data_IF_841530607143
#
_entry.id   IF_841530607143
#
_cell.length_a   1.000
_cell.length_b   1.000
_cell.length_c   1.000
_cell.angle_alpha   90.00
_cell.angle_beta   90.00
_cell.angle_gamma   90.00
#
_symmetry.space_group_name_H-M   'P 1'
#
loop_
_entity.id
_entity.type
_entity.pdbx_description
1 polymer ?
#
# COMPACT_ATOMS: atom_id res chain seq x y z
N UNK A 1 -19.30 4.38 -9.41
CA UNK A 1 -17.82 4.22 -8.00
C UNK A 1 -17.03 4.79 -9.22
N UNK A 2 -16.22 5.86 -9.43
CA UNK A 2 -15.37 5.98 -9.90
C UNK A 2 -14.18 6.18 -9.50
N UNK A 3 -13.03 5.48 -9.67
CA UNK A 3 -11.91 5.40 -8.13
C UNK A 3 -10.91 5.39 -9.33
N UNK A 4 -9.80 6.74 -9.14
CA UNK A 4 -8.60 6.78 -9.79
C UNK A 4 -7.73 6.93 -8.76
N UNK A 5 -6.71 6.71 -8.93
CA UNK A 5 -5.00 6.77 -8.12
C UNK A 5 -4.35 7.99 -9.45
N UNK A 6 -3.91 8.90 -8.66
CA UNK A 6 -3.16 9.90 -9.60
C UNK A 6 -1.68 9.73 -8.56
N UNK A 7 -0.80 9.79 -9.01
CA UNK A 7 0.63 10.19 -8.76
C UNK A 7 0.74 11.43 -7.68
N UNK A 8 0.99 10.67 -6.25
CA UNK A 8 1.20 11.82 -5.25
C UNK A 8 2.48 12.64 -5.39
N UNK A 9 2.22 14.34 -5.46
CA UNK A 9 2.66 15.33 -5.95
C UNK A 9 3.18 15.85 -4.55
N UNK A 10 4.21 17.12 -4.93
CA UNK A 10 4.04 18.09 -3.58
C UNK A 10 3.31 18.54 -2.74
N UNK A 11 1.86 19.10 -3.83
CA UNK A 11 1.23 19.78 -3.30
C UNK A 11 0.11 19.36 -2.44
N UNK A 12 0.50 17.65 -2.53
CA UNK A 12 -0.55 16.59 -1.57
C UNK A 12 0.24 16.14 -0.31
N UNK A 13 1.38 16.87 -0.01
CA UNK A 13 1.70 17.01 1.21
C UNK A 13 1.40 16.82 2.28
N UNK A 14 0.37 18.35 2.21
CA UNK A 14 -0.26 18.49 3.74
C UNK A 14 -1.54 17.87 3.80
N UNK A 15 -2.40 17.65 2.80
CA UNK A 15 -3.44 16.80 2.76
C UNK A 15 -3.15 15.21 3.21
N UNK A 16 -1.83 14.41 3.10
CA UNK A 16 -1.18 13.58 3.42
C UNK A 16 -0.34 13.41 5.27
N UNK A 17 -0.18 14.46 5.51
CA UNK A 17 0.06 14.96 7.11
C UNK A 17 -1.05 14.87 7.79
N UNK A 18 -2.26 15.73 7.28
CA UNK A 18 -3.28 15.86 8.18
C UNK A 18 -3.74 14.30 8.14
N UNK A 19 -4.22 13.54 6.72
CA UNK A 19 -4.91 12.39 6.96
C UNK A 19 -3.92 11.14 8.33
N UNK A 20 -2.50 11.02 8.42
CA UNK A 20 -1.73 10.66 9.28
C UNK A 20 -2.03 11.03 10.67
N UNK A 21 -2.89 12.09 10.90
CA UNK A 21 -3.10 12.51 12.30
C UNK A 21 -4.41 11.46 12.33
N UNK A 22 -4.92 11.34 11.38
CA UNK A 22 -6.51 10.79 12.04
C UNK A 22 -6.36 9.43 12.90
N UNK A 23 -7.32 9.45 13.69
CA UNK A 23 -6.46 7.99 14.78
C UNK A 23 -6.97 6.59 14.34
N UNK A 24 -7.91 6.52 13.30
CA UNK A 24 -8.23 5.23 12.75
C UNK A 24 -6.96 5.13 11.40
N UNK A 25 -6.58 6.00 11.29
CA UNK A 25 -5.36 6.10 10.41
C UNK A 25 -3.93 5.51 11.01
N UNK A 26 -3.51 6.25 11.72
CA UNK A 26 -2.46 6.01 12.79
C UNK A 26 -2.56 4.77 13.75
N UNK A 27 -3.49 4.53 13.74
CA UNK A 27 -3.67 3.23 14.58
C UNK A 27 -2.73 2.35 14.00
N UNK A 28 -2.83 2.14 12.79
CA UNK A 28 -2.18 1.08 11.66
C UNK A 28 -1.39 1.22 10.67
N UNK A 29 -0.99 2.88 10.33
CA UNK A 29 0.06 3.17 9.46
C UNK A 29 1.02 3.99 10.37
N UNK A 30 1.25 4.49 11.27
CA UNK A 30 1.79 5.33 12.08
C UNK A 30 2.89 4.87 13.06
N UNK A 31 3.91 4.17 12.58
CA UNK A 31 4.40 3.59 13.80
C UNK A 31 5.73 4.56 13.57
N UNK A 32 5.87 5.14 14.73
CA UNK A 32 7.21 5.99 14.83
C UNK A 32 8.47 5.44 14.25
N UNK A 33 8.76 6.77 13.63
CA UNK A 33 9.85 6.98 12.61
C UNK A 33 10.15 5.99 11.41
N UNK A 34 9.43 5.71 10.71
CA UNK A 34 9.07 4.70 9.40
C UNK A 34 8.28 5.69 8.30
N UNK A 35 7.48 6.35 8.39
CA UNK A 35 7.33 7.53 7.86
C UNK A 35 7.46 8.99 8.02
N UNK A 36 8.61 9.43 8.00
CA UNK A 36 8.82 10.99 7.81
C UNK A 36 8.53 11.68 6.96
N UNK A 37 8.60 13.06 7.20
CA UNK A 37 8.20 13.72 5.84
C UNK A 37 9.23 13.92 4.90
N UNK A 38 10.52 13.71 5.33
CA UNK A 38 11.49 13.41 4.09
C UNK A 38 11.52 12.09 2.96
N UNK A 39 11.42 10.93 3.92
CA UNK A 39 10.40 9.90 3.06
C UNK A 39 9.90 9.93 2.09
N UNK A 40 8.55 11.04 2.53
CA UNK A 40 7.78 10.84 1.59
C UNK A 40 7.65 11.39 0.69
N UNK A 41 8.86 12.72 0.51
CA UNK A 41 9.83 13.61 -0.30
C UNK A 41 10.63 12.94 -0.98
N UNK A 42 11.39 11.85 -0.89
CA UNK A 42 11.78 10.97 -1.28
C UNK A 42 11.07 10.30 -2.50
N UNK A 43 9.95 9.69 -2.14
CA UNK A 43 9.11 8.67 -3.16
C UNK A 43 8.30 9.72 -4.45
N UNK A 44 7.97 11.00 -4.02
CA UNK A 44 7.78 11.71 -4.47
C UNK A 44 8.00 12.26 -5.81
N UNK A 45 9.65 12.49 -5.48
CA UNK A 45 10.84 12.79 -6.28
C UNK A 45 11.30 11.91 -7.21
N UNK A 46 10.75 10.34 -7.34
CA UNK A 46 11.00 9.26 -7.62
C UNK A 46 12.49 8.44 -7.16
N UNK A 47 12.48 7.59 -5.95
CA UNK A 47 13.51 7.05 -5.53
C UNK A 47 13.74 5.56 -5.76
N UNK A 48 13.50 4.95 -7.56
CA UNK A 48 13.46 3.79 -8.33
C UNK A 48 12.20 2.38 -7.74
N UNK A 49 11.97 2.60 -7.09
CA UNK A 49 11.10 1.32 -6.19
C UNK A 49 9.67 1.97 -5.75
N UNK A 50 9.68 2.89 -4.99
CA UNK A 50 8.09 2.90 -4.30
C UNK A 50 7.72 4.23 -4.79
N UNK A 51 6.07 4.10 -5.36
CA UNK A 51 5.42 4.82 -6.43
C UNK A 51 4.09 5.30 -5.20
N UNK A 52 4.07 6.17 -4.71
CA UNK A 52 2.90 6.81 -4.21
C UNK A 52 1.99 7.59 -4.92
N UNK A 53 0.63 7.19 -4.69
CA UNK A 53 -0.76 7.90 -5.04
C UNK A 53 -1.71 8.25 -4.16
N UNK A 54 -2.48 9.44 -4.53
CA UNK A 54 -3.62 9.90 -3.68
C UNK A 54 -4.81 8.98 -4.39
N UNK A 55 -6.04 8.48 -3.24
CA UNK A 55 -6.84 8.01 -4.32
C UNK A 55 -7.94 8.74 -4.10
N UNK A 56 -8.45 8.81 -5.15
CA UNK A 56 -9.81 9.64 -5.55
C UNK A 56 -10.83 8.96 -5.62
N UNK A 57 -12.17 9.26 -4.83
CA UNK A 57 -13.60 8.82 -5.62
C UNK A 57 -14.63 9.79 -6.32
N UNK A 58 -14.63 9.61 -7.33
CA UNK A 58 -15.37 10.99 -7.55
C UNK A 58 -15.24 12.70 -7.58
N UNK A 59 -13.87 12.44 -7.97
CA UNK A 59 -12.72 13.07 -7.85
C UNK A 59 -12.37 14.22 -6.98
N UNK A 60 -12.89 13.12 -5.66
CA UNK A 60 -12.79 13.62 -4.27
C UNK A 60 -11.47 12.95 -3.67
N UNK A 61 -10.37 13.50 -2.87
CA UNK A 61 -9.22 12.63 -2.39
C UNK A 61 -9.59 12.34 -0.98
N UNK A 62 -9.49 10.70 -0.79
CA UNK A 62 -9.99 10.05 0.09
C UNK A 62 -9.33 9.28 0.65
N UNK A 63 -7.78 8.76 0.41
CA UNK A 63 -6.59 8.43 1.36
C UNK A 63 -5.52 8.19 0.25
N UNK A 64 -4.32 7.66 0.76
CA UNK A 64 -3.42 7.35 0.09
C UNK A 64 -3.24 5.63 -0.30
N UNK A 65 -2.48 5.34 -1.15
CA UNK A 65 -2.15 4.00 -1.65
C UNK A 65 -0.39 4.25 -2.39
N UNK A 66 0.38 3.37 -2.15
CA UNK A 66 1.66 3.21 -2.40
C UNK A 66 1.91 1.54 -2.93
N UNK A 67 2.79 1.28 -4.11
CA UNK A 67 3.41 0.26 -4.39
C UNK A 67 4.61 0.43 -4.11
N UNK A 68 5.70 -0.58 -3.80
CA UNK A 68 6.74 -0.68 -4.36
C UNK A 68 7.62 -2.40 -4.72
N UNK A 69 8.42 -1.91 -5.64
CA UNK A 69 8.98 -3.14 -6.14
C UNK A 69 10.10 -3.68 -5.88
N UNK A 70 9.57 -4.88 -4.89
CA UNK A 70 10.83 -5.53 -3.89
C UNK A 70 12.54 -5.95 -4.55
N UNK A 71 12.17 -6.41 -5.34
CA UNK A 71 13.07 -6.25 -6.39
C UNK A 71 14.30 -4.95 -6.61
N UNK A 72 13.57 -3.96 -6.84
CA UNK A 72 14.41 -2.63 -7.11
C UNK A 72 14.56 -2.46 -5.82
N UNK A 73 13.72 -2.51 -5.07
CA UNK A 73 14.02 -1.70 -3.37
C UNK A 73 15.50 -2.71 -3.40
N UNK A 74 15.60 -3.90 -3.01
CA UNK A 74 16.38 -4.54 -2.71
C UNK A 74 17.81 -4.27 -3.53
N UNK A 75 17.71 -3.86 -4.80
CA UNK A 75 19.25 -3.82 -5.67
C UNK A 75 19.16 -2.30 -5.70
N UNK A 76 18.50 -1.17 -5.44
CA UNK A 76 19.14 0.17 -5.22
C UNK A 76 18.88 0.79 -3.88
N UNK A 77 18.78 -0.27 -2.48
CA UNK A 77 18.72 0.42 -1.35
C UNK A 77 20.42 0.06 -0.75
N UNK A 78 21.12 0.65 0.01
CA UNK A 78 22.12 0.04 0.42
C UNK A 78 22.37 -1.23 1.32
N UNK A 79 21.40 -0.72 2.41
CA UNK A 79 20.67 -1.65 3.47
C UNK A 79 19.20 -2.02 3.28
N UNK A 80 19.05 -2.79 2.33
CA UNK A 80 17.37 -3.45 2.37
C UNK A 80 16.61 -4.36 3.28
N UNK A 81 15.86 -3.97 4.13
CA UNK A 81 14.99 -4.28 5.19
C UNK A 81 13.46 -4.84 5.17
N UNK A 82 13.04 -5.80 6.06
CA UNK A 82 11.96 -6.29 5.48
C UNK A 82 11.93 -7.65 5.15
N UNK A 83 10.25 -8.06 5.76
CA UNK A 83 9.85 -9.44 5.56
C UNK A 83 10.19 -9.76 3.66
N UNK A 84 10.02 -9.10 2.90
CA UNK A 84 10.20 -9.28 1.36
C UNK A 84 11.33 -9.30 0.60
N UNK A 85 12.19 -9.07 1.26
CA UNK A 85 13.57 -8.73 0.37
C UNK A 85 14.06 -9.73 -0.30
N UNK A 86 13.86 -11.23 -0.08
CA UNK A 86 14.12 -11.94 -0.94
C UNK A 86 13.21 -12.15 -1.95
N UNK A 87 12.13 -11.96 -2.57
CA UNK A 87 11.14 -11.76 -3.30
C UNK A 87 11.93 -11.49 -4.99
N UNK A 88 11.64 -12.43 -5.75
CA UNK A 88 11.71 -12.27 -7.13
C UNK A 88 11.30 -10.72 -7.93
N UNK A 89 11.55 -10.67 -9.05
CA UNK A 89 11.40 -9.80 -10.00
C UNK A 89 10.02 -9.86 -10.36
N UNK A 90 9.29 -8.43 -10.52
CA UNK A 90 7.59 -8.87 -10.70
C UNK A 90 6.71 -8.82 -9.53
N UNK A 91 7.42 -8.89 -8.34
CA UNK A 91 7.11 -8.96 -6.86
C UNK A 91 6.85 -7.42 -6.59
N UNK A 92 5.65 -7.15 -6.08
CA UNK A 92 5.39 -5.67 -5.89
C UNK A 92 4.89 -5.75 -4.26
N UNK A 93 5.19 -5.17 -2.96
CA UNK A 93 3.93 -4.61 -1.92
C UNK A 93 3.16 -3.56 -2.31
N UNK A 94 2.13 -3.58 -1.43
CA UNK A 94 1.19 -2.87 -1.46
C UNK A 94 0.84 -1.96 -0.21
N UNK A 95 0.64 -1.00 0.00
CA UNK A 95 0.21 -0.18 1.49
C UNK A 95 -0.63 0.95 1.39
N UNK A 96 -1.91 0.74 1.73
CA UNK A 96 -2.94 1.85 1.64
C UNK A 96 -3.61 2.41 3.16
N UNK A 97 -4.33 3.52 3.00
CA UNK A 97 -5.26 3.71 4.14
C UNK A 97 -6.29 4.73 3.48
N UNK A 98 -7.62 4.13 3.76
CA UNK A 98 -8.54 5.36 3.65
C UNK A 98 -8.50 6.65 4.71
N UNK A 99 -8.59 7.52 4.60
CA UNK A 99 -8.61 8.71 5.44
C UNK A 99 -10.17 9.23 5.88
N UNK A 100 -10.79 9.40 5.15
CA UNK A 100 -11.73 9.89 4.96
C UNK A 100 -12.73 8.79 5.32
N UNK A 101 -13.09 9.37 6.29
CA UNK A 101 -14.52 7.88 7.37
C UNK A 101 -15.93 7.48 6.43
N UNK A 102 -16.37 8.94 5.58
CA UNK A 102 -17.21 8.35 4.92
C UNK A 102 -17.25 7.15 3.68
N UNK A 103 -15.99 6.85 3.73
CA UNK A 103 -15.96 6.01 2.76
C UNK A 103 -15.53 4.13 3.34
N UNK A 104 -15.30 4.46 5.02
CA UNK A 104 -15.03 3.04 5.53
C UNK A 104 -16.23 2.60 5.84
N UNK A 105 -16.32 0.61 5.81
CA UNK A 105 -17.27 0.01 5.44
C UNK A 105 -18.04 -0.11 4.62
N UNK A 106 -17.97 0.83 3.76
CA UNK A 106 -18.94 0.60 2.09
C UNK A 106 -18.67 -0.13 0.93
N UNK A 107 -17.76 -0.96 1.41
CA UNK A 107 -16.98 -2.25 0.07
C UNK A 107 -15.59 -1.30 -0.66
N UNK A 108 -15.47 0.08 -0.36
CA UNK A 108 -14.56 1.47 -1.07
C UNK A 108 -12.96 0.38 -1.27
N UNK A 109 -13.24 0.16 0.17
CA UNK A 109 -11.91 -0.76 0.17
C UNK A 109 -11.06 -1.55 -0.45
N UNK A 110 -12.11 -2.92 -0.86
CA UNK A 110 -11.89 -3.98 -1.37
C UNK A 110 -11.86 -3.53 -3.23
N UNK A 111 -12.78 -2.66 -3.49
CA UNK A 111 -12.31 -2.23 -5.26
C UNK A 111 -11.55 -1.17 -5.59
N UNK A 112 -11.13 -0.76 -4.10
CA UNK A 112 -9.72 0.04 -4.36
C UNK A 112 -8.41 -0.55 -4.77
N UNK A 113 -8.50 -1.88 -3.85
CA UNK A 113 -7.06 -2.92 -3.89
C UNK A 113 -7.60 -3.76 -5.11
N UNK A 114 -8.66 -3.72 -5.67
CA UNK A 114 -8.58 -4.71 -7.14
C UNK A 114 -8.32 -3.83 -8.06
N UNK A 115 -8.68 -2.68 -7.95
CA UNK A 115 -8.50 -1.82 -9.51
C UNK A 115 -6.67 -1.25 -9.13
N UNK A 116 -6.21 -1.40 -8.05
CA UNK A 116 -4.56 -0.95 -7.67
C UNK A 116 -4.11 -2.01 -7.44
N UNK A 117 -4.44 -2.95 -7.90
CA UNK A 117 -3.86 -4.67 -8.06
C UNK A 117 -4.10 -4.76 -9.59
N UNK A 118 -5.09 -4.41 -10.42
CA UNK A 118 -5.11 -4.50 -11.62
C UNK A 118 -4.19 -3.20 -12.42
N UNK A 119 -3.87 -2.20 -11.48
CA UNK A 119 -2.95 -0.89 -12.35
C UNK A 119 -2.06 -1.56 -12.11
N UNK A 120 -1.21 -2.35 -11.43
CA UNK A 120 -0.19 -3.24 -10.86
C UNK A 120 0.26 -4.24 -12.13
N UNK A 121 -0.56 -4.71 -12.60
CA UNK A 121 -0.36 -6.05 -13.47
C UNK A 121 -0.42 -5.24 -14.83
N UNK A 122 -1.39 -4.02 -15.43
CA UNK A 122 -1.93 -3.98 -16.66
C UNK A 122 -0.16 -2.65 -16.55
N UNK A 123 0.71 -1.98 -15.80
CA UNK A 123 1.51 -0.74 -16.00
C UNK A 123 2.65 -1.20 -15.36
N UNK A 124 2.78 -1.83 -14.59
CA UNK A 124 4.33 -2.59 -14.09
C UNK A 124 4.57 -4.18 -14.08
N UNK A 125 3.53 -4.78 -15.07
CA UNK A 125 3.38 -6.00 -15.22
C UNK A 125 4.00 -6.92 -14.23
N UNK A 126 3.39 -6.46 -13.01
CA UNK A 126 3.59 -7.18 -11.70
C UNK A 126 2.82 -8.52 -12.05
N UNK A 127 3.47 -9.51 -11.09
CA UNK A 127 3.38 -11.17 -11.36
C UNK A 127 2.71 -11.26 -10.15
N UNK A 128 3.05 -11.00 -9.03
CA UNK A 128 2.82 -11.48 -7.25
C UNK A 128 2.45 -10.05 -6.67
N UNK A 129 1.81 -10.23 -6.09
CA UNK A 129 1.15 -8.09 -5.19
C UNK A 129 1.36 -9.24 -3.72
N UNK A 130 2.16 -8.20 -2.31
CA UNK A 130 1.93 -9.08 -1.38
C UNK A 130 1.30 -7.80 -0.60
N UNK A 131 1.12 -7.89 0.36
CA UNK A 131 0.46 -7.05 1.33
C UNK A 131 0.40 -7.65 3.33
N UNK A 132 0.78 -6.98 4.37
CA UNK A 132 0.95 -7.57 5.17
C UNK A 132 0.59 -6.65 6.66
N UNK A 133 -1.33 -6.60 6.43
CA UNK A 133 -2.31 -5.94 7.55
C UNK A 133 -1.46 -6.74 8.92
N UNK A 134 -1.16 -5.93 9.53
CA UNK A 134 -0.98 -6.45 11.48
C UNK A 134 -2.42 -7.28 11.59
N UNK A 135 -2.14 -8.17 12.72
CA UNK A 135 -2.93 -9.34 12.63
C UNK A 135 -4.36 -8.73 13.13
N UNK A 136 -4.12 -7.36 14.10
CA UNK A 136 -5.51 -7.05 14.99
C UNK A 136 -6.53 -6.29 13.64
N UNK A 137 -5.88 -6.14 12.91
CA UNK A 137 -6.46 -5.11 11.59
C UNK A 137 -7.39 -6.44 10.90
N UNK A 138 -8.35 -6.77 11.75
CA UNK A 138 -9.27 -8.05 10.65
C UNK A 138 -10.26 -7.30 9.86
N UNK A 139 -9.96 -5.76 9.69
CA UNK A 139 -11.20 -5.39 9.17
C UNK A 139 -9.92 -5.18 7.48
N UNK A 140 -8.96 -5.10 7.54
CA UNK A 140 -8.00 -4.75 6.70
C UNK A 140 -8.29 -6.29 5.90
N UNK A 141 -7.57 -7.07 6.45
CA UNK A 141 -7.52 -8.91 6.44
C UNK A 141 -8.76 -9.13 5.29
N UNK A 142 -10.15 -9.00 5.85
CA UNK A 142 -11.22 -9.42 5.69
C UNK A 142 -11.71 -8.67 3.81
N UNK A 143 -11.14 -7.53 4.25
CA UNK A 143 -10.67 -6.24 2.57
C UNK A 143 -10.03 -6.81 1.26
N UNK A 144 -9.01 -7.45 1.88
CA UNK A 144 -7.70 -7.62 1.05
C UNK A 144 -8.27 -9.49 0.62
N UNK A 145 -8.76 -10.31 1.54
CA UNK A 145 -9.21 -11.45 1.23
C UNK A 145 -10.89 -10.97 0.19
N UNK A 146 -11.24 -10.26 0.53
CA UNK A 146 -12.69 -9.95 -1.13
C UNK A 146 -12.11 -9.81 -1.77
N UNK A 147 -10.92 -9.04 -1.95
CA UNK A 147 -9.94 -8.59 -3.40
C UNK A 147 -9.29 -9.45 -3.77
N UNK A 148 -9.62 -10.84 -3.27
CA UNK A 148 -8.57 -12.16 -3.89
C UNK A 148 -7.33 -12.44 -3.88
N UNK A 149 -6.74 -11.82 -2.88
CA UNK A 149 -5.67 -12.35 -1.59
C UNK A 149 -6.15 -13.35 -0.67
N UNK A 150 -4.59 -13.71 -0.85
CA UNK A 150 -5.05 -15.14 0.16
C UNK A 150 -3.66 -15.11 1.03
N UNK A 151 -3.94 -16.02 2.16
CA UNK A 151 -3.22 -15.94 3.40
C UNK A 151 -2.33 -16.52 3.13
N UNK A 152 -0.60 -16.31 3.09
CA UNK A 152 0.51 -17.17 3.44
C UNK A 152 0.82 -17.45 4.31
N UNK A 153 1.37 -16.79 5.52
CA UNK A 153 1.55 -16.93 7.05
C UNK A 153 1.56 -15.73 7.63
N UNK A 154 1.62 -16.18 8.93
CA UNK A 154 1.76 -14.93 10.04
C UNK A 154 3.54 -14.78 10.06
N UNK A 155 3.85 -13.56 10.48
CA UNK A 155 5.09 -12.88 10.84
C UNK A 155 5.29 -11.66 12.06
N UNK A 156 6.56 -11.37 12.12
CA UNK A 156 6.75 -10.43 12.84
C UNK A 156 7.63 -9.84 12.20
N UNK A 157 7.05 -8.65 12.07
CA UNK A 157 7.83 -7.08 10.98
C UNK A 157 8.89 -6.72 11.55
N UNK A 158 9.01 -6.69 12.79
CA UNK A 158 10.27 -5.92 13.65
C UNK A 158 9.32 -5.37 14.38
N UNK A 159 8.08 -4.67 14.35
CA UNK A 159 7.81 -4.08 15.04
C UNK A 159 5.79 -4.54 15.79
N UNK A 160 5.53 -5.57 15.06
CA UNK A 160 4.13 -5.92 15.08
C UNK A 160 3.25 -7.94 14.31
N UNK A 161 3.03 -8.48 14.95
CA UNK A 161 2.32 -9.26 14.18
C UNK A 161 1.80 -8.95 12.82
N UNK A 162 2.04 -9.64 11.72
CA UNK A 162 1.51 -8.98 11.09
C UNK A 162 0.88 -10.61 9.85
N UNK A 163 -0.06 -10.45 9.32
CA UNK A 163 -0.47 -11.19 7.80
C UNK A 163 -0.02 -11.29 7.17
N UNK A 164 1.03 -11.89 6.29
CA UNK A 164 1.15 -12.29 4.88
C UNK A 164 0.39 -12.46 4.23
N UNK A 165 -0.18 -11.46 3.30
CA UNK A 165 -1.05 -11.99 2.04
C UNK A 165 -0.80 -11.86 0.60
N UNK A 166 -1.31 -12.72 -0.17
CA UNK A 166 -0.49 -12.43 -1.94
C UNK A 166 -1.84 -12.68 -2.74
N UNK A 167 -1.52 -11.73 -3.78
CA UNK A 167 -2.44 -12.08 -4.97
C UNK A 167 -1.35 -12.29 -6.17
N UNK A 168 -1.83 -13.69 -6.38
CA UNK A 168 -0.61 -14.26 -7.45
C UNK A 168 -1.80 -14.13 -8.87
N UNK A 169 -1.03 -13.63 -9.99
CA UNK A 169 -1.41 -13.19 -11.01
C UNK A 169 -1.62 -14.56 -12.74
N UNK A 170 -2.20 -14.98 -12.83
CA UNK A 170 -2.30 -16.35 -13.43
C UNK A 170 -2.17 -15.40 -14.39
N UNK A 171 -0.90 -16.32 -15.46
CA UNK A 171 -0.34 -16.10 -16.66
C UNK A 171 -1.41 -17.10 -17.64
N UNK A 172 -2.42 -16.15 -18.09
CA UNK A 172 -3.43 -16.55 -19.02
C UNK A 172 -2.30 -17.11 -20.52
#
# INVERSE_FOLDING_TARGET
>A
MNIVFKEMKSKHIPLWEKWITIPHVREFWFIEGYETSDYIHQKIKGNGHTYPFIIYVNDQPIGYIQCCDLYAYRTLCKNPKGLFIQENQGTFCIDLFIAESDYLNKGYGTEIVKKFTKKLMDKFNAKKILIDPANSNKRAIRCYEKAGFTIVKNAHDGITECTIMQFIVENK
#
